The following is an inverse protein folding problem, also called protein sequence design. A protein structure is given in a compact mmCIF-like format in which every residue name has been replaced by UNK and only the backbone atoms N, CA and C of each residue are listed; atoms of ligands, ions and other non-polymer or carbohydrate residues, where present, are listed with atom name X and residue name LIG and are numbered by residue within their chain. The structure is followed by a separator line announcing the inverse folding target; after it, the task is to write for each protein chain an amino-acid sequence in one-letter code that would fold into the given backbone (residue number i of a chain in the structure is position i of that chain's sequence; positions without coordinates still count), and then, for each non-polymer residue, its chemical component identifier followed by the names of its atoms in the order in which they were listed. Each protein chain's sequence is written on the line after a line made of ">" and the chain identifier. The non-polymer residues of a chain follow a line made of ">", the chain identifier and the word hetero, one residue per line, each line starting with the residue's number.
data_IF_860900932387
#
_entry.id   IF_860900932387
#
_cell.length_a   1.000
_cell.length_b   1.000
_cell.length_c   1.000
_cell.angle_alpha   90.00
_cell.angle_beta   90.00
_cell.angle_gamma   90.00
#
_symmetry.space_group_name_H-M   'P 1'
#
loop_
_entity.id
_entity.type
_entity.pdbx_description
1 polymer ?
#
# COMPACT_ATOMS: atom_id res chain seq x y z
N UNK A 1 -26.44 32.72 -24.27
CA UNK A 1 -26.32 32.84 -22.66
C UNK A 1 -25.69 31.35 -22.22
N UNK A 2 -25.32 31.66 -21.29
CA UNK A 2 -24.58 32.27 -20.34
C UNK A 2 -22.61 32.34 -20.62
N UNK A 3 -22.77 33.17 -20.19
CA UNK A 3 -20.85 33.32 -19.33
C UNK A 3 -20.54 33.04 -18.41
N UNK A 4 -19.71 32.23 -18.24
CA UNK A 4 -18.94 31.47 -16.77
C UNK A 4 -18.14 32.80 -16.28
N UNK A 5 -18.73 33.48 -15.38
CA UNK A 5 -17.70 34.43 -14.85
C UNK A 5 -16.83 33.72 -14.07
N UNK A 6 -15.51 34.48 -13.85
CA UNK A 6 -14.21 33.48 -13.18
C UNK A 6 -14.17 34.90 -11.55
N UNK A 7 -14.27 33.80 -10.49
CA UNK A 7 -14.21 34.81 -9.50
C UNK A 7 -13.00 35.33 -9.56
N UNK A 8 -12.48 36.40 -9.03
CA UNK A 8 -11.27 37.32 -8.68
C UNK A 8 -10.45 36.39 -7.81
N UNK A 9 -9.70 35.76 -7.86
CA UNK A 9 -7.91 35.46 -7.59
C UNK A 9 -7.53 36.07 -6.59
N UNK A 10 -7.27 37.51 -6.48
CA UNK A 10 -6.83 38.48 -6.07
C UNK A 10 -7.13 38.59 -4.48
N UNK A 11 -8.41 38.57 -4.71
CA UNK A 11 -8.73 38.67 -3.40
C UNK A 11 -8.75 37.85 -2.21
N UNK A 12 -8.33 36.56 -2.63
CA UNK A 12 -8.43 35.50 -1.82
C UNK A 12 -7.09 35.36 -1.43
N UNK A 13 -5.77 35.93 -2.27
CA UNK A 13 -4.53 36.15 -1.40
C UNK A 13 -4.41 37.04 -0.98
N UNK A 14 -4.80 38.15 -0.66
CA UNK A 14 -4.87 38.98 0.03
C UNK A 14 -5.20 39.40 1.48
N UNK A 15 -6.50 37.99 1.44
CA UNK A 15 -7.12 37.91 3.09
C UNK A 15 -6.00 36.65 3.71
N UNK A 16 -5.90 36.39 2.68
CA UNK A 16 -4.31 34.73 3.38
C UNK A 16 -2.83 35.40 4.28
N UNK A 17 -2.40 36.54 3.54
CA UNK A 17 -1.31 37.12 3.78
C UNK A 17 -1.53 37.97 5.00
N UNK A 18 -2.84 38.40 5.20
CA UNK A 18 -3.51 38.98 6.28
C UNK A 18 -3.68 38.63 7.70
N UNK A 19 -3.94 36.93 7.59
CA UNK A 19 -4.15 36.62 8.60
C UNK A 19 -2.96 35.77 9.09
N UNK A 20 -2.14 35.45 8.13
CA UNK A 20 -0.60 35.19 8.59
C UNK A 20 0.11 36.25 9.47
N UNK A 21 0.06 37.86 8.84
CA UNK A 21 0.92 38.54 9.20
C UNK A 21 0.42 38.78 11.27
N UNK A 22 -0.81 38.12 11.47
CA UNK A 22 -1.30 38.72 12.62
C UNK A 22 -1.51 38.03 14.07
N UNK A 23 -0.91 36.50 13.63
CA UNK A 23 -0.36 35.63 14.37
C UNK A 23 1.09 35.51 15.14
N UNK A 24 1.48 36.91 14.79
CA UNK A 24 3.13 36.66 15.43
C UNK A 24 4.00 37.35 16.32
N UNK A 25 2.84 37.77 16.72
CA UNK A 25 2.71 38.73 18.51
C UNK A 25 2.64 38.47 19.56
N UNK A 26 2.77 37.32 20.21
CA UNK A 26 2.60 36.52 20.86
C UNK A 26 4.03 35.42 21.46
N UNK A 27 5.00 35.64 21.05
CA UNK A 27 6.44 34.99 21.98
C UNK A 27 6.60 35.84 23.20
N UNK A 28 5.56 35.29 24.16
CA UNK A 28 6.45 35.52 25.58
C UNK A 28 8.09 34.91 25.77
N UNK A 29 9.04 35.71 26.38
CA UNK A 29 10.07 35.06 26.44
C UNK A 29 10.00 34.57 27.66
N UNK A 30 9.69 33.01 27.54
CA UNK A 30 9.97 32.02 28.85
C UNK A 30 11.67 31.91 29.05
N UNK A 31 11.77 32.72 30.05
CA UNK A 31 13.32 32.53 30.65
C UNK A 31 13.29 31.01 31.55
N UNK A 32 13.71 30.00 30.69
CA UNK A 32 14.37 28.82 31.56
C UNK A 32 15.78 29.32 32.33
N UNK A 33 15.69 29.80 33.58
CA UNK A 33 16.78 30.04 34.57
C UNK A 33 16.55 29.29 35.43
N UNK A 34 17.40 27.83 34.37
CA UNK A 34 17.11 26.38 35.64
C UNK A 34 18.34 26.47 36.26
N UNK A 35 18.11 27.01 37.90
CA UNK A 35 18.90 26.64 39.15
C UNK A 35 19.62 25.39 39.70
N UNK A 36 19.61 24.24 38.33
CA UNK A 36 20.53 22.81 38.77
C UNK A 36 21.88 23.21 37.46
N UNK A 37 23.13 22.35 38.09
CA UNK A 37 23.99 22.35 37.09
C UNK A 37 23.52 21.15 36.19
N UNK A 38 24.12 21.37 34.49
CA UNK A 38 24.31 19.80 33.88
C UNK A 38 24.03 18.68 34.27
N UNK A 39 22.86 17.90 33.95
CA UNK A 39 22.54 16.35 34.64
C UNK A 39 21.73 16.53 35.89
N UNK A 40 21.40 17.49 36.42
CA UNK A 40 20.83 17.97 37.84
C UNK A 40 18.92 17.86 37.06
N UNK A 41 17.70 17.50 37.85
CA UNK A 41 16.34 18.05 37.88
C UNK A 41 16.45 19.39 39.35
N UNK A 42 15.08 19.92 39.33
CA UNK A 42 14.70 20.27 40.65
C UNK A 42 14.12 19.24 41.14
N UNK A 43 13.83 18.99 42.46
CA UNK A 43 13.87 18.13 43.71
C UNK A 43 11.92 18.00 43.20
N UNK A 44 11.62 19.08 43.13
CA UNK A 44 10.11 19.60 43.65
C UNK A 44 10.24 21.04 43.04
N UNK A 45 9.17 21.42 42.46
CA UNK A 45 8.18 22.00 41.62
C UNK A 45 8.95 23.83 42.60
N UNK A 46 8.09 23.48 43.95
CA UNK A 46 8.26 24.38 45.01
C UNK A 46 9.69 24.85 45.20
N UNK A 47 10.79 23.96 45.58
CA UNK A 47 12.46 24.37 45.58
C UNK A 47 13.18 24.51 44.87
N UNK A 48 13.24 25.37 43.98
CA UNK A 48 14.37 25.36 42.39
C UNK A 48 15.52 25.21 42.90
N UNK A 49 15.97 25.21 43.56
CA UNK A 49 17.64 25.24 44.64
C UNK A 49 18.05 23.83 45.02
N UNK A 50 16.73 22.78 45.28
CA UNK A 50 17.19 21.42 45.50
C UNK A 50 17.22 20.56 44.11
N UNK A 51 18.41 20.12 44.25
CA UNK A 51 18.73 19.46 42.76
C UNK A 51 19.28 17.67 43.25
N UNK A 52 18.38 16.76 41.90
CA UNK A 52 18.71 15.68 42.05
C UNK A 52 19.17 14.80 40.70
N UNK A 53 19.87 14.06 40.99
CA UNK A 53 20.30 13.25 39.62
C UNK A 53 19.00 12.90 38.97
N UNK A 54 19.15 13.25 37.51
CA UNK A 54 18.07 12.83 36.51
C UNK A 54 17.32 11.17 36.93
N UNK A 55 16.37 10.55 37.41
CA UNK A 55 16.36 9.16 37.48
C UNK A 55 16.53 8.78 36.09
N UNK A 56 17.64 7.36 35.98
CA UNK A 56 17.81 6.87 34.66
C UNK A 56 16.78 5.68 34.21
N UNK A 57 15.79 6.52 33.76
CA UNK A 57 14.21 5.15 33.62
C UNK A 57 15.11 4.71 32.37
N UNK A 58 14.83 3.64 32.44
CA UNK A 58 15.40 2.52 31.31
C UNK A 58 14.32 2.74 29.91
N UNK A 59 15.26 3.03 28.96
CA UNK A 59 14.93 3.39 27.59
C UNK A 59 13.55 2.52 27.09
N UNK A 60 12.86 2.77 26.64
CA UNK A 60 11.17 1.46 26.26
C UNK A 60 11.85 1.05 25.31
N UNK A 61 11.78 -0.29 25.64
CA UNK A 61 12.22 -1.53 25.10
C UNK A 61 11.01 -1.29 24.16
N UNK A 62 11.50 -0.96 23.06
CA UNK A 62 10.23 -0.94 22.01
C UNK A 62 9.83 -2.41 21.65
N UNK A 63 8.66 -3.05 21.88
CA UNK A 63 7.80 -4.08 21.26
C UNK A 63 7.87 -3.68 19.92
N UNK A 64 8.86 -4.46 19.21
CA UNK A 64 8.61 -4.94 17.75
C UNK A 64 7.23 -4.86 17.49
N UNK A 65 6.78 -3.88 16.21
CA UNK A 65 5.23 -3.78 16.17
C UNK A 65 5.41 -5.36 15.28
N UNK A 66 3.96 -5.81 14.90
CA UNK A 66 3.41 -6.60 14.31
C UNK A 66 4.30 -6.75 12.97
N UNK A 67 5.27 -7.47 12.27
CA UNK A 67 6.13 -7.93 11.12
C UNK A 67 5.11 -8.60 10.24
N UNK A 68 4.91 -8.28 8.86
CA UNK A 68 3.98 -8.73 7.98
C UNK A 68 5.16 -9.26 6.87
N UNK A 69 5.06 -11.19 6.00
CA UNK A 69 5.79 -11.78 5.48
C UNK A 69 5.11 -11.03 4.04
N UNK A 70 5.45 -10.96 3.09
CA UNK A 70 4.56 -10.91 1.73
C UNK A 70 4.50 -12.23 1.28
N UNK A 71 2.95 -12.37 0.46
CA UNK A 71 2.77 -13.51 -0.18
C UNK A 71 3.00 -13.37 -1.80
N UNK A 72 3.38 -14.55 -2.42
CA UNK A 72 2.97 -14.18 -3.93
C UNK A 72 2.18 -15.40 -4.55
N UNK A 73 1.85 -14.81 -5.95
CA UNK A 73 0.84 -15.46 -6.98
C UNK A 73 1.46 -15.91 -8.28
N UNK A 74 1.26 -16.69 -9.15
CA UNK A 74 1.75 -16.61 -10.39
C UNK A 74 0.92 -17.29 -11.23
N UNK A 75 0.48 -17.30 -12.81
CA UNK A 75 -0.14 -17.95 -13.50
C UNK A 75 0.99 -18.26 -14.87
N UNK A 76 0.58 -19.75 -15.26
CA UNK A 76 1.66 -20.46 -16.02
C UNK A 76 0.01 -20.64 -17.18
N UNK A 77 1.02 -20.86 -18.79
CA UNK A 77 -0.47 -20.98 -19.69
C UNK A 77 0.18 -21.95 -20.42
N UNK A 78 -0.38 -22.84 -21.57
CA UNK A 78 -0.03 -23.24 -22.35
C UNK A 78 -1.07 -22.65 -23.27
N UNK A 79 -0.80 -21.34 -24.21
CA UNK A 79 -1.58 -21.27 -24.75
C UNK A 79 -2.16 -21.84 -26.14
N UNK A 80 -1.33 -23.04 -26.86
CA UNK A 80 -1.93 -24.02 -27.52
C UNK A 80 -2.93 -24.41 -27.25
N UNK A 81 -3.04 -25.17 -26.13
CA UNK A 81 -3.85 -26.13 -25.54
C UNK A 81 -4.91 -25.55 -24.92
N UNK A 82 -4.82 -24.27 -24.40
CA UNK A 82 -5.75 -23.31 -23.68
C UNK A 82 -5.63 -24.13 -22.76
N UNK A 83 -4.47 -24.34 -21.48
CA UNK A 83 -4.44 -24.70 -20.21
C UNK A 83 -3.90 -23.52 -19.55
N UNK A 84 -4.62 -23.43 -18.22
CA UNK A 84 -3.88 -22.53 -17.31
C UNK A 84 -3.40 -23.10 -16.00
N UNK A 85 -2.34 -23.07 -15.47
CA UNK A 85 -2.05 -23.38 -13.93
C UNK A 85 -1.93 -22.05 -12.76
N UNK A 86 -2.14 -22.68 -11.93
CA UNK A 86 -2.22 -21.28 -10.99
C UNK A 86 -0.82 -21.43 -9.55
N UNK A 87 -1.14 -20.20 -8.54
CA UNK A 87 -0.06 -20.40 -7.58
C UNK A 87 -0.56 -19.59 -7.12
N UNK A 88 -0.85 -19.64 -5.92
CA UNK A 88 -1.31 -18.42 -4.98
C UNK A 88 -1.03 -18.76 -3.71
N UNK A 89 -0.46 -17.66 -2.49
CA UNK A 89 0.10 -17.88 -0.84
C UNK A 89 1.07 -18.55 -0.99
N UNK A 90 2.04 -18.19 -1.70
CA UNK A 90 3.79 -18.76 -1.86
C UNK A 90 4.40 -17.97 -1.01
N UNK A 91 5.86 -18.46 -0.43
CA UNK A 91 6.53 -17.68 -0.24
C UNK A 91 7.29 -16.72 -0.62
N UNK A 92 8.03 -16.75 -2.14
CA UNK A 92 8.25 -16.56 -3.31
C UNK A 92 7.80 -16.71 -4.65
N UNK A 93 8.42 -15.81 -4.79
CA UNK A 93 8.06 -15.52 -6.50
C UNK A 93 8.55 -16.54 -7.04
N UNK A 94 9.87 -16.86 -7.14
CA UNK A 94 10.48 -18.37 -7.49
C UNK A 94 9.39 -19.52 -7.61
N UNK A 95 9.17 -19.71 -5.91
CA UNK A 95 7.77 -20.83 -5.37
C UNK A 95 6.68 -20.31 -6.18
N UNK A 96 6.00 -19.47 -6.59
CA UNK A 96 5.26 -19.27 -7.09
C UNK A 96 5.21 -19.41 -8.58
N UNK A 97 6.40 -19.53 -9.11
CA UNK A 97 6.43 -19.78 -10.67
C UNK A 97 6.17 -21.09 -11.27
N UNK A 98 7.33 -21.81 -10.12
CA UNK A 98 7.29 -23.09 -9.83
C UNK A 98 5.99 -23.82 -10.05
N UNK A 99 5.40 -23.56 -8.85
CA UNK A 99 3.68 -24.29 -8.44
C UNK A 99 3.12 -24.06 -9.61
N UNK A 100 2.95 -22.61 -10.44
CA UNK A 100 1.79 -22.50 -11.34
C UNK A 100 2.23 -23.02 -12.91
N UNK A 101 3.58 -23.52 -12.97
CA UNK A 101 4.45 -24.26 -13.68
C UNK A 101 4.11 -25.65 -13.66
N UNK A 102 4.26 -26.26 -12.65
CA UNK A 102 3.60 -27.90 -12.15
C UNK A 102 2.16 -27.93 -12.30
N UNK A 103 1.23 -26.95 -11.82
CA UNK A 103 -0.50 -26.86 -11.38
C UNK A 103 -0.36 -27.06 -13.57
N UNK A 104 0.10 -26.23 -14.23
CA UNK A 104 -0.08 -26.20 -15.70
C UNK A 104 -0.05 -27.33 -16.43
N UNK A 105 1.24 -28.30 -16.08
CA UNK A 105 1.64 -29.44 -16.79
C UNK A 105 0.65 -30.59 -16.00
N UNK A 106 0.25 -30.82 -14.65
CA UNK A 106 -0.43 -31.85 -13.84
C UNK A 106 -2.24 -31.39 -14.97
N UNK A 107 -2.57 -30.32 -15.04
CA UNK A 107 -3.48 -30.49 -16.09
C UNK A 107 -3.57 -30.64 -17.37
N UNK A 108 -2.14 -31.41 -17.91
CA UNK A 108 -2.24 -31.49 -19.31
C UNK A 108 -1.71 -30.60 -20.39
N UNK A 109 -0.67 -29.43 -19.71
CA UNK A 109 -0.68 -28.76 -20.39
C UNK A 109 1.28 -29.20 -20.81
N UNK A 110 1.41 -29.18 -22.20
CA UNK A 110 2.97 -29.56 -22.37
C UNK A 110 3.89 -28.54 -22.68
N UNK A 111 3.26 -27.10 -23.50
CA UNK A 111 4.27 -26.05 -23.60
C UNK A 111 4.24 -24.97 -22.49
N UNK A 112 3.84 -25.16 -21.09
CA UNK A 112 3.72 -23.75 -20.07
C UNK A 112 4.46 -23.37 -19.91
N UNK A 113 3.94 -21.76 -19.93
CA UNK A 113 4.83 -20.97 -19.65
C UNK A 113 4.55 -19.80 -18.70
N UNK A 114 5.26 -19.22 -17.53
CA UNK A 114 4.82 -18.13 -16.92
C UNK A 114 4.22 -17.16 -18.06
N UNK A 115 3.02 -16.71 -17.70
CA UNK A 115 2.48 -15.24 -18.15
C UNK A 115 2.66 -14.41 -16.97
N UNK A 116 2.56 -14.36 -15.53
CA UNK A 116 2.39 -12.80 -14.92
C UNK A 116 3.31 -13.73 -13.56
N UNK A 117 3.18 -13.07 -12.34
CA UNK A 117 3.97 -13.25 -10.93
C UNK A 117 3.12 -11.96 -10.75
N UNK A 118 2.68 -11.85 -9.19
CA UNK A 118 1.76 -10.93 -8.77
C UNK A 118 2.67 -11.33 -6.67
N UNK A 119 2.76 -9.66 -6.03
CA UNK A 119 2.81 -10.15 -4.77
C UNK A 119 1.59 -9.17 -3.93
N UNK A 120 1.22 -9.03 -2.57
CA UNK A 120 0.41 -8.61 -1.93
C UNK A 120 -0.78 -8.10 -2.41
N UNK A 121 -1.39 -8.80 -3.52
CA UNK A 121 -2.60 -8.71 -4.32
C UNK A 121 -3.04 -9.44 -4.88
N UNK A 122 -4.54 -9.12 -5.73
CA UNK A 122 -5.35 -10.11 -6.05
C UNK A 122 -4.72 -10.41 -8.36
N UNK A 123 -5.10 -11.10 -8.55
CA UNK A 123 -5.19 -11.32 -10.08
C UNK A 123 -6.23 -11.96 -10.25
N UNK A 124 -6.70 -11.48 -11.85
CA UNK A 124 -7.79 -11.80 -12.02
C UNK A 124 -7.55 -11.84 -13.61
N UNK A 125 -8.20 -12.87 -14.28
CA UNK A 125 -8.37 -13.90 -15.99
C UNK A 125 -9.81 -13.47 -16.16
N UNK A 126 -9.73 -12.39 -17.13
CA UNK A 126 -11.09 -12.06 -18.16
C UNK A 126 -10.79 -12.93 -19.10
N UNK A 127 -11.63 -13.48 -19.86
CA UNK A 127 -11.32 -14.62 -21.00
C UNK A 127 -13.08 -13.57 -21.97
N UNK A 128 -12.27 -13.19 -23.10
CA UNK A 128 -13.23 -12.78 -24.13
C UNK A 128 -13.33 -14.25 -25.47
N UNK A 129 -14.18 -14.17 -26.62
CA UNK A 129 -13.91 -14.19 -27.64
C UNK A 129 -12.32 -14.53 -28.58
N UNK A 130 -11.89 -13.28 -28.54
CA UNK A 130 -10.64 -13.42 -29.32
C UNK A 130 -9.25 -13.61 -28.03
N UNK A 131 -9.29 -13.74 -27.31
CA UNK A 131 -8.53 -13.03 -26.20
C UNK A 131 -8.56 -13.08 -24.66
N UNK A 132 -7.44 -13.33 -23.90
CA UNK A 132 -7.72 -13.35 -22.38
C UNK A 132 -6.50 -12.35 -21.55
N UNK A 133 -7.32 -11.54 -21.00
CA UNK A 133 -6.53 -10.52 -20.52
C UNK A 133 -6.17 -10.24 -18.71
N UNK A 134 -5.23 -11.08 -18.26
CA UNK A 134 -4.72 -10.65 -17.05
C UNK A 134 -4.61 -9.50 -16.34
N UNK A 135 -5.43 -9.07 -15.37
CA UNK A 135 -5.57 -8.01 -14.50
C UNK A 135 -4.98 -8.33 -12.77
N UNK A 136 -4.41 -7.40 -12.28
CA UNK A 136 -4.13 -7.15 -10.73
C UNK A 136 -4.09 -6.32 -9.65
N UNK A 137 -5.47 -6.24 -8.93
CA UNK A 137 -5.35 -4.89 -8.18
C UNK A 137 -5.21 -5.33 -6.84
N UNK A 138 -5.41 -4.73 -5.90
CA UNK A 138 -5.47 -4.46 -4.28
C UNK A 138 -6.64 -5.90 -3.65
N UNK A 139 -7.92 -5.85 -4.84
CA UNK A 139 -8.52 -6.38 -4.52
C UNK A 139 -9.60 -7.49 -5.69
N UNK A 140 -10.04 -8.66 -5.67
CA UNK A 140 -10.98 -9.51 -6.75
C UNK A 140 -11.82 -8.55 -7.33
N UNK A 141 -12.17 -8.03 -6.75
CA UNK A 141 -13.37 -6.47 -7.59
C UNK A 141 -12.61 -6.03 -8.20
N UNK A 142 -11.92 -5.46 -7.83
CA UNK A 142 -11.61 -4.17 -8.46
C UNK A 142 -10.49 -4.77 -10.13
N UNK A 143 -9.85 -5.92 -9.51
CA UNK A 143 -9.51 -6.16 -10.34
C UNK A 143 -10.00 -6.91 -11.65
N UNK A 144 -11.08 -7.46 -11.51
CA UNK A 144 -12.72 -8.00 -12.38
C UNK A 144 -13.06 -6.81 -13.05
N UNK A 145 -13.35 -5.73 -12.33
CA UNK A 145 -13.76 -4.21 -13.63
C UNK A 145 -12.48 -4.01 -13.83
N UNK A 146 -11.54 -3.64 -13.97
CA UNK A 146 -10.62 -3.36 -14.70
C UNK A 146 -10.51 -4.53 -15.77
N UNK A 147 -10.21 -5.35 -15.62
CA UNK A 147 -10.24 -6.99 -16.53
C UNK A 147 -11.69 -6.55 -17.50
N UNK A 148 -12.90 -6.97 -17.43
CA UNK A 148 -14.03 -6.43 -17.93
C UNK A 148 -14.42 -5.46 -18.58
N UNK A 149 -14.06 -4.45 -18.05
CA UNK A 149 -13.85 -2.93 -18.68
C UNK A 149 -13.27 -2.97 -20.01
N UNK A 150 -11.79 -3.33 -19.92
CA UNK A 150 -10.61 -3.47 -20.90
C UNK A 150 -11.57 -4.52 -21.86
N UNK A 151 -11.63 -6.21 -21.26
CA UNK A 151 -12.63 -6.84 -22.68
C UNK A 151 -13.49 -5.94 -23.92
N UNK A 152 -14.03 -5.07 -22.80
CA UNK A 152 -15.27 -4.63 -23.45
C UNK A 152 -14.95 -3.40 -24.19
N UNK A 153 -14.21 -2.46 -23.44
CA UNK A 153 -13.25 -1.38 -24.74
C UNK A 153 -12.92 -1.72 -25.79
N UNK A 154 -12.12 -3.08 -25.92
CA UNK A 154 -11.03 -3.75 -27.15
C UNK A 154 -12.81 -4.04 -28.38
N UNK A 155 -13.93 -4.46 -27.61
CA UNK A 155 -15.00 -4.86 -28.38
C UNK A 155 -14.90 -6.31 -28.58
N UNK A 156 -14.53 -6.97 -27.33
CA UNK A 156 -14.69 -8.59 -27.63
C UNK A 156 -15.99 -9.05 -27.31
N UNK A 157 -16.14 -9.88 -27.77
CA UNK A 157 -17.47 -10.86 -27.32
C UNK A 157 -17.19 -11.56 -26.47
N UNK A 158 -18.73 -11.78 -25.60
CA UNK A 158 -18.70 -12.64 -24.05
C UNK A 158 -17.48 -12.82 -23.25
N UNK A 159 -17.27 -11.29 -22.91
CA UNK A 159 -16.06 -11.19 -22.03
C UNK A 159 -16.40 -11.91 -20.39
N UNK A 160 -15.96 -12.89 -20.15
CA UNK A 160 -16.59 -13.40 -18.49
C UNK A 160 -15.37 -13.59 -17.87
N UNK A 161 -15.36 -13.10 -16.02
CA UNK A 161 -14.56 -13.43 -15.29
C UNK A 161 -14.36 -15.01 -15.48
N UNK A 162 -12.93 -15.42 -15.83
CA UNK A 162 -12.69 -17.04 -15.68
C UNK A 162 -12.11 -17.35 -14.78
N UNK A 163 -10.62 -16.62 -13.98
CA UNK A 163 -10.19 -16.87 -12.75
C UNK A 163 -10.18 -15.53 -11.94
N UNK A 164 -9.71 -15.60 -10.59
CA UNK A 164 -9.61 -14.88 -9.47
C UNK A 164 -9.13 -15.53 -8.62
N UNK A 165 -7.91 -14.62 -7.75
CA UNK A 165 -7.49 -15.31 -6.66
C UNK A 165 -6.48 -14.42 -6.13
N UNK A 166 -6.56 -14.64 -5.16
CA UNK A 166 -5.86 -13.33 -3.91
C UNK A 166 -4.37 -13.62 -3.04
N UNK A 167 -3.28 -13.18 -2.64
CA UNK A 167 -2.19 -13.63 -2.23
C UNK A 167 -1.54 -12.59 -1.35
N UNK A 168 -2.46 -12.74 -0.31
CA UNK A 168 -2.13 -11.24 0.64
C UNK A 168 -0.55 -11.53 1.37
N UNK A 169 -0.31 -10.40 2.29
CA UNK A 169 0.43 -10.84 3.31
C UNK A 169 0.73 -11.09 5.09
N UNK A 170 0.87 -12.02 5.12
CA UNK A 170 0.59 -12.90 6.60
C UNK A 170 1.55 -12.26 7.66
N UNK A 171 0.79 -11.93 8.93
CA UNK A 171 1.48 -11.38 10.00
C UNK A 171 2.64 -12.69 10.30
N UNK A 172 3.87 -12.72 10.91
CA UNK A 172 4.98 -13.27 11.19
C UNK A 172 4.34 -13.41 12.38
N UNK A 173 4.76 -14.08 12.96
CA UNK A 173 4.38 -14.71 14.43
C UNK A 173 5.65 -14.13 15.58
#
# INVERSE_FOLDING_TARGET
>A
MAMRERPSQHRKRAICIAVLALSAMSAGAARAEGGCPPGMVPYSAASPTACAPMPSSPAPRGTAGPRWASQWGALAFDAAAGIMGAASDTRSKREARRVALEDCRARGGQACKVEMSYRDSCVVVVAGDRQSDTTTASSAERAAEIGLGACEARRDKRCQLYYAECSFPVRER
#
